data_IF_997647552161
#
_entry.id   IF_997647552161
#
_cell.length_a   1.000
_cell.length_b   1.000
_cell.length_c   1.000
_cell.angle_alpha   90.00
_cell.angle_beta   90.00
_cell.angle_gamma   90.00
#
_symmetry.space_group_name_H-M   'P 1'
#
loop_
_entity.id
_entity.type
_entity.pdbx_description
1 polymer ?
#
# COMPACT_ATOMS: atom_id res chain seq x y z
N UNK A 1 -10.43 -20.16 -23.56
CA UNK A 1 -10.69 -19.97 -22.53
C UNK A 1 -11.21 -20.72 -21.78
N UNK A 2 -10.83 -21.08 -20.06
CA UNK A 2 -11.84 -22.33 -19.73
C UNK A 2 -12.60 -21.50 -18.17
N UNK A 3 -13.46 -22.28 -18.21
CA UNK A 3 -14.52 -21.50 -17.32
C UNK A 3 -14.88 -21.93 -16.12
N UNK A 4 -15.10 -22.15 -14.93
CA UNK A 4 -16.09 -23.13 -14.60
C UNK A 4 -17.77 -23.30 -14.26
N UNK A 5 -17.98 -21.73 -14.79
CA UNK A 5 -19.74 -21.98 -15.10
C UNK A 5 -19.92 -21.30 -16.62
N UNK A 6 -20.64 -21.93 -17.17
CA UNK A 6 -21.25 -21.68 -18.23
C UNK A 6 -21.83 -20.01 -18.32
N UNK A 7 -22.78 -19.58 -17.54
CA UNK A 7 -22.98 -18.37 -17.56
C UNK A 7 -22.23 -17.78 -17.51
N UNK A 8 -20.92 -17.29 -17.01
CA UNK A 8 -19.71 -16.69 -17.36
C UNK A 8 -19.44 -16.49 -18.24
N UNK A 9 -19.40 -17.15 -19.49
CA UNK A 9 -19.04 -17.50 -20.33
C UNK A 9 -19.37 -16.35 -21.79
N UNK A 10 -20.81 -15.77 -21.06
CA UNK A 10 -21.34 -15.52 -21.69
C UNK A 10 -21.11 -13.70 -21.50
N UNK A 11 -20.23 -13.15 -20.85
CA UNK A 11 -19.44 -12.21 -20.73
C UNK A 11 -18.14 -11.48 -21.50
N UNK A 12 -18.04 -12.31 -22.12
CA UNK A 12 -16.66 -12.58 -23.28
C UNK A 12 -17.41 -12.78 -24.45
N UNK A 13 -17.97 -11.67 -25.23
CA UNK A 13 -18.18 -11.21 -26.96
C UNK A 13 -16.99 -11.83 -27.67
N UNK A 14 -16.82 -13.37 -28.12
CA UNK A 14 -15.70 -13.33 -28.95
C UNK A 14 -15.22 -12.02 -29.54
N UNK A 15 -14.64 -11.25 -29.72
CA UNK A 15 -13.53 -10.99 -30.66
C UNK A 15 -13.72 -11.50 -31.85
N UNK A 16 -13.74 -11.13 -33.12
CA UNK A 16 -12.70 -11.75 -34.54
C UNK A 16 -11.99 -12.56 -34.42
N UNK A 17 -11.51 -13.37 -33.31
CA UNK A 17 -10.66 -14.43 -33.23
C UNK A 17 -10.85 -15.38 -32.83
N UNK A 18 -10.57 -16.76 -33.35
CA UNK A 18 -10.90 -18.42 -32.83
C UNK A 18 -10.59 -18.80 -31.44
N UNK A 19 -10.74 -18.26 -30.46
CA UNK A 19 -10.40 -18.56 -28.80
C UNK A 19 -11.75 -19.07 -28.63
N UNK A 20 -11.55 -21.12 -28.87
CA UNK A 20 -12.87 -21.50 -28.31
C UNK A 20 -12.94 -21.77 -26.35
N UNK A 21 -14.36 -21.26 -26.05
CA UNK A 21 -14.29 -21.11 -24.46
C UNK A 21 -14.65 -22.78 -23.89
N UNK A 22 -14.54 -23.29 -23.46
CA UNK A 22 -14.85 -24.97 -22.77
C UNK A 22 -14.69 -24.63 -21.50
N UNK A 23 -15.42 -25.73 -21.12
CA UNK A 23 -15.93 -25.93 -19.47
C UNK A 23 -14.20 -26.08 -18.79
N UNK A 24 -14.50 -26.06 -17.41
CA UNK A 24 -12.56 -26.52 -16.72
C UNK A 24 -13.35 -28.21 -16.94
N UNK A 25 -14.35 -28.70 -16.21
CA UNK A 25 -14.22 -29.99 -16.30
C UNK A 25 -14.24 -30.74 -17.82
N UNK A 26 -14.96 -30.44 -18.49
CA UNK A 26 -14.68 -31.11 -20.43
C UNK A 26 -13.46 -30.92 -20.72
N UNK A 27 -12.64 -29.38 -20.05
CA UNK A 27 -11.04 -29.78 -20.66
C UNK A 27 -10.28 -30.89 -20.24
N UNK A 28 -10.86 -30.68 -18.41
CA UNK A 28 -10.24 -31.42 -17.70
C UNK A 28 -10.01 -33.17 -18.41
N UNK A 29 -11.49 -33.08 -18.87
CA UNK A 29 -11.61 -34.66 -19.48
C UNK A 29 -10.57 -34.72 -20.68
N UNK A 30 -10.89 -34.08 -21.27
CA UNK A 30 -10.07 -33.83 -22.77
C UNK A 30 -8.58 -34.04 -22.44
N UNK A 31 -7.73 -33.38 -21.63
CA UNK A 31 -6.66 -33.33 -20.84
C UNK A 31 -6.46 -34.70 -20.62
N UNK A 32 -7.01 -35.33 -19.73
CA UNK A 32 -6.89 -36.65 -18.98
C UNK A 32 -6.83 -37.91 -20.24
N UNK A 33 -7.50 -37.99 -21.47
CA UNK A 33 -6.93 -38.85 -22.91
C UNK A 33 -5.88 -38.13 -23.70
N UNK A 34 -5.22 -37.05 -23.60
CA UNK A 34 -4.52 -36.87 -24.18
C UNK A 34 -3.56 -37.59 -24.31
N UNK A 35 -2.71 -38.54 -24.88
CA UNK A 35 -1.53 -39.08 -24.86
C UNK A 35 -0.30 -38.30 -24.25
N UNK A 36 0.18 -38.13 -22.95
CA UNK A 36 0.69 -37.05 -22.51
C UNK A 36 2.50 -37.30 -22.78
N UNK A 37 2.63 -38.16 -23.54
CA UNK A 37 3.82 -38.76 -23.93
C UNK A 37 4.39 -38.28 -25.32
N UNK A 38 3.40 -37.79 -26.20
CA UNK A 38 3.61 -37.02 -27.33
C UNK A 38 3.69 -35.73 -27.13
N UNK A 39 3.68 -34.78 -25.83
CA UNK A 39 3.79 -33.24 -25.67
C UNK A 39 4.93 -33.04 -25.04
N UNK A 40 4.87 -33.85 -24.19
CA UNK A 40 6.33 -33.65 -23.14
C UNK A 40 8.40 -33.63 -23.81
N UNK A 41 7.95 -33.91 -24.90
CA UNK A 41 9.33 -34.23 -25.93
C UNK A 41 9.52 -33.14 -26.80
N UNK A 42 8.79 -32.07 -26.67
CA UNK A 42 9.15 -31.32 -28.02
C UNK A 42 9.34 -29.53 -27.93
N UNK A 43 9.05 -29.19 -26.76
CA UNK A 43 9.40 -27.98 -26.11
C UNK A 43 10.58 -27.76 -25.87
N UNK A 44 10.84 -26.49 -26.29
CA UNK A 44 12.18 -26.16 -26.10
C UNK A 44 12.59 -25.76 -24.56
N UNK A 45 13.04 -25.79 -23.60
CA UNK A 45 13.23 -25.85 -21.96
C UNK A 45 13.24 -24.12 -22.34
N UNK A 46 12.66 -23.57 -21.56
CA UNK A 46 12.21 -22.07 -20.97
C UNK A 46 13.74 -21.12 -21.19
N UNK A 47 14.54 -20.08 -21.74
CA UNK A 47 15.25 -19.36 -21.82
C UNK A 47 15.25 -18.23 -21.00
N UNK A 48 16.09 -17.42 -19.84
CA UNK A 48 16.00 -16.64 -19.12
C UNK A 48 15.18 -15.54 -19.86
N UNK A 49 15.72 -15.06 -20.97
CA UNK A 49 14.97 -14.33 -21.60
C UNK A 49 13.46 -14.37 -22.67
N UNK A 50 13.09 -15.26 -22.32
CA UNK A 50 12.15 -15.85 -22.68
C UNK A 50 11.06 -14.76 -21.42
N UNK A 51 9.44 -14.14 -22.27
CA UNK A 51 8.69 -13.93 -21.74
C UNK A 51 7.77 -14.71 -20.28
N UNK A 52 8.07 -14.67 -19.65
CA UNK A 52 7.18 -15.19 -18.82
C UNK A 52 5.94 -14.93 -18.52
N UNK A 53 5.39 -13.52 -18.26
CA UNK A 53 4.13 -12.76 -17.96
C UNK A 53 4.02 -11.47 -18.45
N UNK A 54 2.94 -11.62 -18.83
CA UNK A 54 2.16 -10.13 -19.37
C UNK A 54 1.25 -9.27 -17.86
N UNK A 55 1.43 -8.45 -17.45
CA UNK A 55 0.77 -8.39 -16.32
C UNK A 55 0.31 -6.63 -16.67
N UNK A 56 -1.29 -6.49 -16.78
CA UNK A 56 -1.52 -5.33 -17.03
C UNK A 56 -2.03 -4.60 -15.61
N UNK A 57 -1.49 -3.20 -15.91
CA UNK A 57 -1.76 -2.33 -14.57
C UNK A 57 -2.74 -1.06 -15.34
N UNK A 58 -3.60 -1.24 -14.42
CA UNK A 58 -4.29 0.17 -14.48
C UNK A 58 -4.49 1.64 -14.90
N UNK A 59 -2.98 1.64 -15.01
CA UNK A 59 -2.11 3.03 -15.72
C UNK A 59 -3.14 4.40 -15.14
N UNK A 60 -3.03 5.49 -14.85
CA UNK A 60 -3.34 6.44 -14.51
C UNK A 60 -3.81 7.38 -15.98
N UNK A 61 -3.32 6.74 -16.70
CA UNK A 61 -3.56 8.20 -17.99
C UNK A 61 -4.52 7.26 -18.94
N UNK A 62 -5.21 6.70 -18.87
CA UNK A 62 -6.18 5.56 -19.43
C UNK A 62 -6.72 4.11 -19.44
N UNK A 63 -5.96 3.47 -21.18
CA UNK A 63 -6.26 2.42 -21.79
C UNK A 63 -4.89 1.12 -20.61
N UNK A 64 -5.32 0.18 -19.50
CA UNK A 64 -4.60 -0.65 -19.12
C UNK A 64 -2.99 -0.85 -20.04
N UNK A 65 -2.02 -0.88 -19.71
CA UNK A 65 -0.84 -1.58 -20.36
C UNK A 65 -0.51 -3.03 -19.83
N UNK A 66 0.16 -3.73 -20.93
CA UNK A 66 0.24 -5.35 -20.43
C UNK A 66 1.75 -4.89 -19.96
N UNK A 67 2.67 -5.23 -19.38
CA UNK A 67 3.93 -5.21 -18.52
C UNK A 67 4.38 -6.63 -19.01
N UNK A 68 5.27 -6.63 -20.08
CA UNK A 68 5.78 -7.89 -20.38
C UNK A 68 7.49 -8.21 -19.20
N UNK A 69 6.94 -9.25 -18.56
CA UNK A 69 8.37 -9.73 -17.77
C UNK A 69 8.61 -11.07 -18.30
N UNK A 70 9.95 -11.13 -18.31
CA UNK A 70 10.61 -12.41 -18.52
C UNK A 70 11.26 -13.69 -17.14
N UNK A 71 11.53 -14.31 -17.84
CA UNK A 71 11.82 -15.23 -16.91
C UNK A 71 12.97 -14.43 -15.59
N UNK A 72 14.10 -14.23 -16.24
CA UNK A 72 14.69 -13.04 -15.83
C UNK A 72 14.70 -12.28 -14.88
N UNK A 73 13.41 -11.04 -15.46
CA UNK A 73 12.88 -10.43 -14.60
C UNK A 73 12.79 -10.97 -13.17
N UNK A 74 11.47 -11.91 -13.13
CA UNK A 74 10.97 -12.52 -12.25
C UNK A 74 12.11 -13.12 -11.05
N UNK A 75 13.03 -13.77 -11.71
CA UNK A 75 13.47 -14.70 -10.77
C UNK A 75 14.78 -13.72 -10.27
N UNK A 76 15.56 -12.71 -10.72
CA UNK A 76 16.25 -11.80 -10.03
C UNK A 76 15.67 -10.66 -9.30
N UNK A 77 14.65 -10.65 -9.30
CA UNK A 77 14.07 -9.95 -8.32
C UNK A 77 13.78 -10.36 -7.05
N UNK A 78 12.97 -11.95 -7.31
CA UNK A 78 12.70 -13.00 -6.71
C UNK A 78 14.37 -13.82 -5.29
N UNK A 79 15.25 -13.91 -6.30
CA UNK A 79 16.59 -13.86 -5.51
C UNK A 79 17.17 -12.42 -4.79
N UNK A 80 16.53 -11.66 -5.26
CA UNK A 80 17.34 -9.89 -4.69
C UNK A 80 16.12 -9.78 -3.54
N UNK A 81 14.96 -10.20 -3.25
CA UNK A 81 14.29 -9.82 -2.42
C UNK A 81 14.21 -10.58 -1.17
N UNK A 82 14.80 -11.88 -1.93
CA UNK A 82 14.72 -13.21 -0.48
C UNK A 82 16.54 -12.33 0.57
N UNK A 83 17.14 -11.39 -0.28
CA UNK A 83 18.42 -10.75 0.54
C UNK A 83 17.93 -10.06 1.42
N UNK A 84 16.62 -9.44 1.18
CA UNK A 84 15.84 -8.52 2.41
C UNK A 84 15.05 -9.18 3.65
N UNK A 85 14.50 -10.16 3.02
CA UNK A 85 13.12 -10.81 3.78
C UNK A 85 13.86 -12.06 4.40
N UNK A 86 14.93 -12.80 4.25
CA UNK A 86 15.23 -13.90 4.79
C UNK A 86 14.28 -14.88 4.99
N UNK A 87 13.53 -15.51 4.20
CA UNK A 87 12.91 -16.22 3.89
C UNK A 87 13.30 -17.55 3.78
N UNK A 88 12.89 -18.64 5.04
CA UNK A 88 12.89 -20.20 5.19
C UNK A 88 12.18 -21.20 4.46
N UNK A 89 12.60 -22.68 4.81
CA UNK A 89 11.52 -23.66 4.83
C UNK A 89 10.40 -23.66 5.45
N UNK A 90 10.50 -22.80 6.90
CA UNK A 90 10.09 -23.51 7.87
C UNK A 90 9.19 -22.24 8.09
N UNK A 91 8.99 -21.19 7.39
CA UNK A 91 8.13 -20.17 7.54
C UNK A 91 6.86 -20.56 6.59
N UNK A 92 5.55 -19.84 7.05
CA UNK A 92 4.33 -20.03 6.97
C UNK A 92 3.72 -18.57 6.43
N UNK A 93 3.45 -18.20 5.16
CA UNK A 93 2.71 -17.02 4.32
C UNK A 93 1.59 -17.50 4.53
N UNK A 94 0.72 -15.90 4.88
CA UNK A 94 -0.81 -16.04 4.77
C UNK A 94 -1.18 -14.51 3.37
N UNK A 95 -1.47 -15.96 2.60
CA UNK A 95 -1.53 -14.77 1.57
C UNK A 95 -3.12 -14.44 1.18
N UNK A 96 -3.50 -13.19 0.90
CA UNK A 96 -4.82 -12.18 0.80
C UNK A 96 -5.01 -11.33 -0.25
N UNK A 97 -3.78 -11.21 -0.65
CA UNK A 97 -3.68 -9.97 -1.68
C UNK A 97 -3.84 -10.70 -3.22
N UNK A 98 -4.52 -9.52 -4.11
CA UNK A 98 -4.47 -10.36 -5.57
C UNK A 98 -3.57 -11.04 -6.03
N UNK A 99 -3.44 -12.68 -6.55
CA UNK A 99 -1.87 -12.93 -7.12
C UNK A 99 -1.75 -12.62 -8.35
N UNK A 100 -2.81 -11.99 -8.93
CA UNK A 100 -2.82 -11.07 -10.88
C UNK A 100 -2.17 -9.69 -10.16
N UNK A 101 -1.63 -9.04 -8.83
CA UNK A 101 -0.79 -8.26 -8.76
C UNK A 101 0.94 -8.89 -8.60
N UNK A 102 2.13 -7.97 -9.05
CA UNK A 102 3.02 -8.56 -8.85
C UNK A 102 3.74 -8.69 -7.92
N UNK A 103 2.97 -7.72 -6.50
CA UNK A 103 3.60 -7.69 -5.56
C UNK A 103 3.14 -9.22 -4.87
N UNK A 104 1.96 -9.35 -4.66
CA UNK A 104 1.58 -10.62 -4.32
C UNK A 104 2.19 -12.27 -5.24
N UNK A 105 2.29 -11.68 -6.14
CA UNK A 105 2.73 -12.34 -6.97
C UNK A 105 3.96 -13.46 -6.64
N UNK A 106 4.94 -12.18 -6.53
CA UNK A 106 6.73 -12.30 -6.11
C UNK A 106 6.93 -12.52 -4.71
N UNK A 107 6.32 -11.66 -3.51
CA UNK A 107 6.57 -11.92 -2.46
C UNK A 107 5.78 -12.89 -1.97
N UNK A 108 4.66 -13.33 -2.09
CA UNK A 108 3.63 -13.75 -1.83
C UNK A 108 3.31 -15.40 -2.02
N UNK A 109 3.70 -15.69 -3.33
CA UNK A 109 3.76 -16.52 -4.11
C UNK A 109 5.28 -17.05 -4.98
N UNK A 110 5.80 -16.12 -5.85
CA UNK A 110 7.01 -17.21 -6.05
C UNK A 110 8.19 -17.20 -5.30
N UNK A 111 8.12 -16.29 -4.25
CA UNK A 111 9.64 -16.02 -3.48
C UNK A 111 9.27 -17.55 -1.81
N UNK A 112 7.78 -17.54 -1.30
CA UNK A 112 7.81 -18.55 -0.67
C UNK A 112 8.41 -20.18 -1.62
N UNK A 113 7.99 -20.51 -2.89
CA UNK A 113 7.87 -21.62 -3.53
C UNK A 113 9.76 -21.35 -3.30
N UNK A 114 10.37 -20.38 -3.88
CA UNK A 114 12.11 -20.16 -3.76
C UNK A 114 12.56 -20.91 -2.69
N UNK A 115 12.25 -20.94 -1.54
CA UNK A 115 12.72 -21.46 -0.50
C UNK A 115 12.02 -22.68 0.38
N UNK A 116 10.65 -23.49 -0.10
CA UNK A 116 10.18 -24.27 -0.10
C UNK A 116 9.09 -24.05 0.97
N UNK A 117 8.62 -22.63 1.49
CA UNK A 117 7.59 -22.32 2.43
C UNK A 117 6.88 -22.68 2.38
N UNK A 118 5.75 -22.62 3.47
CA UNK A 118 4.34 -23.08 2.80
C UNK A 118 3.38 -21.56 2.86
N UNK A 119 2.24 -21.64 1.79
CA UNK A 119 1.84 -20.49 1.62
C UNK A 119 -0.02 -20.97 1.78
N UNK A 120 -0.23 -20.16 2.85
CA UNK A 120 -1.76 -20.36 3.28
C UNK A 120 -2.68 -19.25 2.54
N UNK A 121 -3.91 -19.63 1.59
CA UNK A 121 -4.63 -18.67 1.27
C UNK A 121 -5.83 -17.90 2.07
N UNK A 122 -6.35 -16.81 2.31
CA UNK A 122 -6.93 -16.43 2.99
C UNK A 122 -8.15 -16.46 2.39
N UNK A 123 -9.43 -17.04 3.36
CA UNK A 123 -10.56 -17.08 2.90
C UNK A 123 -11.32 -15.76 2.63
N UNK A 124 -11.16 -14.47 2.81
CA UNK A 124 -11.45 -13.15 2.47
C UNK A 124 -10.48 -12.16 3.10
N UNK A 125 -10.55 -11.20 2.86
CA UNK A 125 -10.14 -9.87 3.49
C UNK A 125 -10.86 -9.90 4.46
N UNK A 126 -12.11 -9.68 4.29
CA UNK A 126 -13.16 -9.61 5.74
C UNK A 126 -12.57 -10.84 7.18
N UNK A 127 -12.28 -11.68 6.57
CA UNK A 127 -12.33 -12.95 7.52
C UNK A 127 -10.84 -12.83 7.95
N UNK A 128 -9.67 -11.90 7.23
CA UNK A 128 -8.27 -11.68 7.50
C UNK A 128 -7.48 -12.06 8.98
N UNK A 129 -8.70 -11.56 9.87
CA UNK A 129 -8.18 -10.97 11.37
C UNK A 129 -8.45 -12.67 11.90
N UNK A 130 -9.63 -13.72 11.51
CA UNK A 130 -9.87 -14.58 12.00
C UNK A 130 -8.82 -15.97 11.60
N UNK A 131 -8.36 -15.36 9.93
CA UNK A 131 -7.09 -16.09 9.62
C UNK A 131 -5.91 -16.30 9.84
N UNK A 132 -5.37 -14.88 10.42
CA UNK A 132 -4.51 -14.40 11.13
C UNK A 132 -3.71 -15.23 12.48
N UNK A 133 -5.13 -15.78 13.40
CA UNK A 133 -4.92 -16.39 14.66
C UNK A 133 -5.17 -17.64 14.17
N UNK A 134 -6.06 -18.26 13.14
CA UNK A 134 -5.77 -19.85 13.32
C UNK A 134 -4.78 -20.21 12.35
N UNK A 135 -4.10 -19.71 11.14
CA UNK A 135 -3.01 -19.67 10.87
C UNK A 135 -1.54 -19.66 11.54
N UNK A 136 -1.63 -18.77 12.16
CA UNK A 136 -0.57 -18.20 12.76
C UNK A 136 0.44 -17.54 11.99
N UNK A 137 0.77 -17.36 10.92
CA UNK A 137 1.54 -16.72 9.83
C UNK A 137 2.61 -16.03 10.07
N UNK A 138 4.35 -16.74 9.77
CA UNK A 138 5.44 -15.93 10.33
C UNK A 138 6.01 -14.75 9.45
N UNK A 139 5.57 -14.92 8.06
CA UNK A 139 5.69 -14.11 7.19
C UNK A 139 4.18 -13.23 6.49
N UNK A 140 3.83 -12.24 6.48
CA UNK A 140 2.15 -11.40 5.80
C UNK A 140 2.84 -10.55 4.85
N UNK A 141 2.74 -10.26 4.05
CA UNK A 141 2.64 -9.47 2.17
C UNK A 141 1.58 -8.93 2.73
N UNK A 142 1.64 -7.66 2.65
CA UNK A 142 0.71 -6.66 2.84
C UNK A 142 0.98 -5.30 2.48
N UNK A 143 -0.64 -4.59 2.37
CA UNK A 143 -0.45 -2.97 2.34
C UNK A 143 -0.72 -2.33 3.27
N UNK A 144 -0.43 -0.72 3.30
CA UNK A 144 -0.61 -0.19 4.54
C UNK A 144 -1.83 -0.10 5.50
N UNK A 145 -3.27 -0.16 4.36
CA UNK A 145 -4.51 -0.14 5.26
C UNK A 145 -4.61 -1.46 6.19
N UNK A 146 -4.23 -2.23 6.25
CA UNK A 146 -4.05 -3.24 7.05
C UNK A 146 -3.81 -2.90 8.49
N UNK A 147 -2.44 -2.28 8.32
CA UNK A 147 -2.10 -2.26 9.38
C UNK A 147 -2.92 -0.31 10.09
N UNK A 148 -3.24 0.15 9.46
CA UNK A 148 -4.06 1.26 9.62
C UNK A 148 -5.04 1.27 10.09
N UNK A 149 -6.08 0.24 10.00
CA UNK A 149 -7.50 -0.56 10.09
C UNK A 149 -7.14 -1.17 12.10
N UNK A 150 -5.88 -1.93 11.79
CA UNK A 150 -5.53 -2.78 13.16
C UNK A 150 -5.25 -1.42 14.28
N UNK A 151 -4.36 -0.65 13.96
CA UNK A 151 -4.08 0.93 14.51
C UNK A 151 -5.16 1.69 15.32
N UNK A 152 -5.77 1.81 14.19
CA UNK A 152 -7.71 2.47 14.40
C UNK A 152 -8.86 1.73 15.74
N UNK A 153 -8.57 0.29 15.48
CA UNK A 153 -9.48 -0.55 16.31
C UNK A 153 -8.49 -0.90 17.77
N UNK A 154 -7.19 -0.51 18.04
CA UNK A 154 -6.35 -0.22 19.18
C UNK A 154 -7.02 1.34 19.95
N UNK A 155 -6.47 1.88 18.89
CA UNK A 155 -6.76 3.13 19.72
C UNK A 155 -8.38 3.32 19.78
N UNK A 156 -9.23 2.27 19.80
CA UNK A 156 -10.71 2.31 20.02
C UNK A 156 -10.78 1.81 21.18
N UNK A 157 -10.46 0.55 21.47
CA UNK A 157 -10.38 0.14 22.64
C UNK A 157 -9.69 0.90 23.72
N UNK A 158 -8.71 1.78 23.66
CA UNK A 158 -7.81 2.25 24.13
C UNK A 158 -8.42 4.02 24.60
N UNK A 159 -9.15 4.54 23.88
CA UNK A 159 -10.11 5.26 24.03
C UNK A 159 -10.86 5.79 25.38
N UNK A 160 -11.52 4.57 26.19
CA UNK A 160 -12.34 4.60 27.07
C UNK A 160 -11.29 4.23 28.51
N UNK A 161 -10.13 4.39 28.33
CA UNK A 161 -9.28 4.24 29.57
C UNK A 161 -8.12 5.00 29.40
N UNK A 162 -7.63 6.23 30.41
CA UNK A 162 -6.84 7.24 30.31
C UNK A 162 -5.01 6.25 30.36
N UNK A 163 -5.54 5.54 31.71
CA UNK A 163 -4.37 4.64 32.07
C UNK A 163 -4.01 3.34 30.62
N UNK A 164 -4.60 2.93 30.10
CA UNK A 164 -4.44 1.84 28.87
C UNK A 164 -3.49 2.65 27.93
N UNK A 165 -4.10 4.09 27.60
CA UNK A 165 -3.45 5.02 26.47
C UNK A 165 -2.14 5.69 27.25
N UNK A 166 -2.13 5.65 28.32
CA UNK A 166 -0.88 6.13 28.79
C UNK A 166 0.31 4.73 29.21
N UNK A 167 -0.21 3.76 29.13
CA UNK A 167 0.79 2.59 29.21
C UNK A 167 0.99 2.08 27.67
N UNK A 168 0.33 2.45 26.47
CA UNK A 168 0.53 2.11 25.15
C UNK A 168 1.37 3.05 24.99
N UNK A 169 1.62 4.39 24.59
CA UNK A 169 2.08 5.45 24.20
C UNK A 169 3.50 4.94 25.10
N UNK A 170 3.62 5.17 26.32
CA UNK A 170 4.89 4.25 27.06
C UNK A 170 5.40 3.41 25.99
N UNK A 171 4.70 1.93 26.07
CA UNK A 171 5.47 1.00 25.16
C UNK A 171 5.60 1.27 23.91
N UNK A 172 5.31 1.99 23.37
CA UNK A 172 5.12 2.89 21.39
C UNK A 172 6.92 3.36 21.79
N UNK A 173 6.88 4.66 22.75
CA UNK A 173 7.92 5.30 23.11
C UNK A 173 9.18 4.36 23.32
N UNK A 174 9.27 3.59 24.37
CA UNK A 174 10.21 3.00 24.58
C UNK A 174 10.61 1.69 23.87
N UNK A 175 9.87 1.47 23.13
CA UNK A 175 9.93 0.06 22.30
C UNK A 175 10.71 0.81 20.78
N UNK A 176 10.32 2.28 20.37
CA UNK A 176 10.65 2.84 19.39
C UNK A 176 12.02 3.36 19.46
N UNK A 177 12.59 3.76 20.88
CA UNK A 177 13.57 4.23 21.47
C UNK A 177 14.60 2.91 20.83
N UNK A 178 14.08 1.54 21.37
CA UNK A 178 14.85 0.55 20.88
C UNK A 178 15.23 0.14 19.47
N UNK A 179 14.39 0.32 18.67
CA UNK A 179 13.93 0.37 17.51
C UNK A 179 15.44 1.34 16.83
N UNK A 180 15.45 2.37 17.24
CA UNK A 180 16.37 3.43 16.84
C UNK A 180 17.53 2.67 17.22
N UNK A 181 17.59 2.56 18.10
CA UNK A 181 19.22 1.94 18.63
C UNK A 181 19.95 0.94 18.10
N UNK A 182 18.57 -0.14 17.95
CA UNK A 182 19.08 -1.42 17.16
C UNK A 182 19.32 -1.25 15.88
N UNK A 183 18.70 0.19 14.98
CA UNK A 183 19.43 0.04 13.88
C UNK A 183 19.98 1.53 13.37
N UNK A 184 20.53 2.41 14.28
CA UNK A 184 21.58 3.11 14.12
C UNK A 184 20.87 4.53 14.42
N UNK A 185 18.82 4.56 13.90
CA UNK A 185 18.66 5.56 14.06
C UNK A 185 18.60 6.47 14.48
N UNK A 186 18.27 8.11 14.13
CA UNK A 186 18.48 9.23 14.87
C UNK A 186 17.00 9.45 15.63
N UNK A 187 16.60 9.06 17.17
CA UNK A 187 15.74 9.32 17.95
C UNK A 187 15.04 10.82 17.86
N UNK A 188 14.51 10.92 17.30
CA UNK A 188 13.80 12.59 17.27
C UNK A 188 12.98 12.70 18.83
N UNK A 189 12.36 11.51 18.20
CA UNK A 189 11.14 11.40 19.87
C UNK A 189 11.76 11.54 21.18
N UNK A 190 12.83 11.85 21.30
CA UNK A 190 13.69 11.48 22.19
C UNK A 190 13.00 12.04 23.93
N UNK A 191 11.81 12.09 23.96
CA UNK A 191 10.69 12.63 24.76
C UNK A 191 10.36 11.38 25.32
N UNK A 192 11.45 10.31 26.15
CA UNK A 192 11.36 9.57 27.14
C UNK A 192 10.78 9.86 28.27
N UNK A 193 9.55 10.63 28.32
CA UNK A 193 9.06 11.38 29.62
C UNK A 193 8.39 10.47 30.43
N UNK A 194 7.57 10.16 31.80
CA UNK A 194 6.52 9.97 32.03
C UNK A 194 7.15 8.32 32.51
N UNK A 195 5.86 7.40 32.28
CA UNK A 195 6.14 6.21 32.38
C UNK A 195 6.75 5.46 31.45
N UNK A 196 7.40 5.77 30.17
CA UNK A 196 8.29 5.15 30.01
C UNK A 196 9.29 4.78 30.00
N UNK A 197 9.72 5.99 31.28
CA UNK A 197 10.83 6.07 32.40
C UNK A 197 10.96 5.28 33.36
N UNK A 198 9.84 5.34 33.82
CA UNK A 198 10.01 4.34 34.93
C UNK A 198 9.34 2.78 34.76
N UNK A 199 8.74 2.20 33.71
CA UNK A 199 8.74 1.19 33.53
C UNK A 199 9.76 0.51 32.77
N UNK A 200 9.79 -0.85 33.39
CA UNK A 200 10.83 -1.83 32.81
C UNK A 200 10.08 -2.54 30.84
N UNK A 201 11.12 -2.47 30.29
CA UNK A 201 10.34 -2.90 29.00
C UNK A 201 9.73 -4.34 29.04
N UNK A 202 10.17 -5.00 30.01
CA UNK A 202 9.48 -6.30 30.21
C UNK A 202 8.26 -6.60 30.60
N UNK A 203 7.44 -5.27 31.10
CA UNK A 203 6.51 -5.40 32.14
C UNK A 203 5.62 -4.62 30.72
N UNK A 204 5.85 -3.86 30.01
CA UNK A 204 5.29 -3.44 28.77
C UNK A 204 5.38 -4.24 27.50
N UNK A 205 6.34 -4.84 27.09
CA UNK A 205 6.61 -5.99 26.32
C UNK A 205 5.20 -6.91 26.85
N UNK A 206 5.08 -7.42 27.83
CA UNK A 206 4.26 -8.98 28.62
C UNK A 206 2.33 -8.06 28.55
N UNK A 207 2.49 -6.89 28.85
CA UNK A 207 1.63 -6.55 29.07
C UNK A 207 0.68 -5.42 27.95
N UNK A 208 1.43 -5.16 27.01
CA UNK A 208 1.08 -4.00 26.45
C UNK A 208 1.30 -4.45 24.64
N UNK A 209 2.82 -4.83 24.52
CA UNK A 209 2.80 -4.93 23.24
C UNK A 209 2.23 -6.80 22.51
N UNK A 210 2.87 -7.71 23.48
CA UNK A 210 2.49 -9.35 23.17
C UNK A 210 0.50 -9.28 22.93
N UNK A 211 0.32 -8.34 23.61
CA UNK A 211 -1.67 -8.06 23.22
C UNK A 211 -1.77 -8.00 21.89
N UNK A 212 -1.38 -7.35 21.40
CA UNK A 212 -1.01 -6.55 20.60
C UNK A 212 -0.62 -7.43 19.32
N UNK A 213 1.08 -7.98 19.34
CA UNK A 213 1.23 -9.20 18.53
C UNK A 213 0.57 -10.24 18.15
N UNK A 214 -0.38 -10.25 19.21
CA UNK A 214 -1.25 -11.81 19.33
C UNK A 214 -2.46 -11.91 18.55
N UNK A 215 -2.10 -10.51 17.56
CA UNK A 215 -3.79 -10.17 16.71
C UNK A 215 -3.19 -10.90 15.34
N UNK A 216 -1.57 -10.83 15.33
CA UNK A 216 -1.37 -11.33 14.10
C UNK A 216 -0.84 -12.97 14.44
N UNK A 217 -1.33 -13.72 15.36
CA UNK A 217 -1.61 -14.80 15.49
C UNK A 217 -0.32 -15.28 16.27
N UNK A 218 0.65 -14.12 16.76
CA UNK A 218 1.87 -14.23 17.91
C UNK A 218 3.15 -14.94 17.10
N UNK A 219 3.14 -15.77 15.93
CA UNK A 219 4.54 -15.96 15.68
C UNK A 219 4.64 -14.80 13.87
N UNK A 220 4.12 -13.59 14.02
CA UNK A 220 4.48 -13.10 12.85
C UNK A 220 5.96 -12.73 13.50
N UNK A 221 7.03 -13.12 12.65
CA UNK A 221 8.70 -12.48 12.99
C UNK A 221 8.67 -11.47 11.84
N UNK A 222 7.84 -11.31 10.52
CA UNK A 222 8.19 -10.18 9.78
C UNK A 222 7.07 -10.06 8.84
N UNK A 223 6.47 -8.32 8.92
CA UNK A 223 5.53 -8.54 7.71
C UNK A 223 6.30 -7.25 7.29
N UNK A 224 6.09 -7.75 5.62
CA UNK A 224 6.36 -6.80 4.64
C UNK A 224 4.78 -6.22 4.25
N UNK A 225 5.17 -4.74 3.94
CA UNK A 225 4.44 -3.53 3.27
C UNK A 225 4.78 -2.96 2.35
N UNK A 226 3.77 -3.13 0.77
CA UNK A 226 4.25 -2.19 -0.09
C UNK A 226 3.15 -1.86 -0.75
N UNK A 227 3.22 -1.25 -1.95
CA UNK A 227 2.48 -0.43 -3.08
C UNK A 227 1.95 1.07 -2.69
N UNK A 228 1.79 1.24 -0.97
CA UNK A 228 1.68 3.14 -0.98
C UNK A 228 2.67 3.00 0.40
N UNK A 229 2.67 4.17 1.29
CA UNK A 229 3.18 4.55 2.36
C UNK A 229 2.50 4.13 3.04
N UNK A 230 2.94 4.09 4.15
CA UNK A 230 2.58 3.58 5.61
C UNK A 230 2.53 5.05 6.50
N UNK A 231 1.80 5.42 7.08
CA UNK A 231 1.41 6.63 8.54
C UNK A 231 3.04 6.45 9.13
N UNK A 232 3.88 7.05 9.45
CA UNK A 232 4.45 7.02 10.38
C UNK A 232 4.32 7.14 11.31
N UNK A 233 3.39 7.52 12.16
CA UNK A 233 2.26 7.00 13.14
C UNK A 233 2.08 5.49 13.84
N UNK A 234 1.78 5.25 12.91
CA UNK A 234 1.27 3.50 12.23
C UNK A 234 2.83 2.84 12.76
N UNK A 235 3.71 3.27 11.60
CA UNK A 235 4.80 2.43 11.47
C UNK A 235 5.67 2.39 13.02
N UNK A 236 5.71 3.70 12.83
CA UNK A 236 6.35 3.82 14.48
C UNK A 236 5.64 2.47 15.90
N UNK A 237 4.78 3.24 15.68
CA UNK A 237 3.83 2.22 16.80
C UNK A 237 3.87 0.50 16.62
N UNK A 238 3.80 -0.04 15.44
CA UNK A 238 3.98 -1.34 15.36
C UNK A 238 5.56 -1.47 15.54
N UNK A 239 6.67 -0.71 15.06
CA UNK A 239 8.08 -1.06 15.12
C UNK A 239 7.95 -1.15 16.73
N UNK A 240 7.69 0.51 17.06
CA UNK A 240 7.80 -0.05 18.47
C UNK A 240 7.33 -1.11 19.31
N UNK A 241 6.40 -1.88 19.20
CA UNK A 241 5.26 -2.40 19.77
C UNK A 241 6.47 -3.77 19.50
N UNK A 242 7.40 -4.14 18.40
CA UNK A 242 8.66 -5.31 18.14
C UNK A 242 7.91 -6.16 16.81
N UNK A 243 6.99 -5.27 16.19
CA UNK A 243 6.58 -5.81 14.82
C UNK A 243 7.60 -5.78 14.07
N UNK A 244 8.81 -6.54 13.45
CA UNK A 244 9.27 -6.05 12.15
C UNK A 244 8.42 -5.53 11.10
N UNK A 245 8.21 -4.33 10.75
CA UNK A 245 7.78 -4.34 9.54
C UNK A 245 8.40 -3.64 8.38
N UNK A 246 8.89 -4.04 7.04
CA UNK A 246 9.67 -3.71 6.01
C UNK A 246 8.83 -3.04 5.13
N UNK A 247 9.11 -2.04 4.83
CA UNK A 247 8.81 -1.18 4.11
C UNK A 247 9.46 -1.29 2.24
N UNK A 248 8.91 -1.50 1.33
CA UNK A 248 9.30 -1.55 0.44
C UNK A 248 9.20 -0.82 -0.93
N UNK A 249 9.57 -0.44 -2.26
CA UNK A 249 9.33 0.76 -3.43
C UNK A 249 9.09 -0.06 -4.35
N UNK A 250 8.27 -0.53 -5.32
CA UNK A 250 8.40 -0.76 -6.74
C UNK A 250 7.13 -0.54 -7.64
N UNK A 251 7.06 -1.00 -8.56
CA UNK A 251 5.95 -1.12 -9.68
C UNK A 251 5.60 -2.34 -10.54
N UNK A 252 4.63 -2.85 -11.13
CA UNK A 252 4.68 -3.67 -12.15
C UNK A 252 6.29 -3.75 -13.45
N UNK A 253 6.25 -2.95 -13.59
CA UNK A 253 7.66 -2.36 -14.52
C UNK A 253 8.85 -2.63 -13.67
N UNK A 254 9.12 -2.83 -12.48
CA UNK A 254 10.44 -3.88 -11.45
C UNK A 254 9.85 -4.72 -11.10
N UNK A 255 9.24 -5.73 -11.21
CA UNK A 255 8.96 -7.21 -11.29
C UNK A 255 8.26 -7.74 -9.78
N UNK A 256 8.02 -7.16 -8.53
CA UNK A 256 7.79 -5.36 -8.91
C UNK A 256 9.43 -4.92 -8.02
N UNK A 257 9.70 -5.48 -7.30
CA UNK A 257 10.74 -4.65 -6.02
C UNK A 257 11.73 -3.88 -6.63
N UNK A 258 12.27 -2.50 -6.56
CA UNK A 258 13.08 -1.95 -6.50
C UNK A 258 14.19 -1.79 -5.45
N UNK A 259 13.55 -1.40 -4.55
CA UNK A 259 13.59 -0.70 -3.19
C UNK A 259 13.27 -1.12 -1.87
N UNK A 260 14.24 -1.65 -0.97
CA UNK A 260 13.03 -2.63 0.32
C UNK A 260 14.57 -2.15 1.84
N UNK A 261 13.65 -1.93 3.06
CA UNK A 261 14.19 -2.03 3.77
C UNK A 261 14.82 -3.64 4.53
N UNK A 262 15.80 -3.33 4.90
CA UNK A 262 15.94 -4.88 5.85
C UNK A 262 16.31 -5.17 6.77
N UNK A 263 16.09 -6.42 7.75
CA UNK A 263 16.59 -6.34 8.89
C UNK A 263 17.42 -5.86 9.39
N UNK A 264 18.78 -5.93 8.98
CA UNK A 264 19.93 -4.74 9.60
C UNK A 264 19.63 -3.50 9.54
N UNK A 265 18.76 -2.76 8.81
CA UNK A 265 19.00 -1.69 8.68
C UNK A 265 17.23 -1.10 8.12
N UNK A 266 16.50 -0.56 9.05
CA UNK A 266 15.27 -0.34 8.89
C UNK A 266 14.78 0.70 9.26
N UNK A 267 14.83 1.96 8.17
CA UNK A 267 14.27 3.22 8.48
C UNK A 267 12.88 3.37 7.76
N UNK A 268 11.45 3.52 8.93
CA UNK A 268 10.48 3.66 8.54
C UNK A 268 9.89 5.14 7.65
N UNK A 269 11.03 5.73 7.76
CA UNK A 269 11.01 7.26 7.15
C UNK A 269 11.18 6.77 5.25
N UNK A 270 11.96 5.68 5.24
CA UNK A 270 12.53 5.36 3.48
C UNK A 270 11.75 4.27 3.60
N UNK A 271 11.93 3.73 1.81
CA UNK A 271 11.94 2.19 1.17
C UNK A 271 13.25 1.77 1.16
N UNK A 272 14.37 2.05 1.97
CA UNK A 272 15.63 1.64 1.87
C UNK A 272 15.96 1.64 0.43
N UNK A 273 17.19 0.80 0.89
CA UNK A 273 18.28 0.82 -0.38
C UNK A 273 17.76 -0.15 -1.53
N UNK A 274 18.42 0.30 -2.42
CA UNK A 274 18.29 -0.53 -4.31
C UNK A 274 18.31 -1.90 -3.67
N UNK A 275 17.57 -2.90 -4.16
CA UNK A 275 17.78 -4.54 -4.08
C UNK A 275 19.18 -4.78 -4.37
N UNK A 276 19.68 -5.72 -4.45
CA UNK A 276 20.80 -6.62 -5.10
C UNK A 276 20.55 -6.67 -6.63
N UNK A 277 21.81 -5.60 -6.92
CA UNK A 277 21.63 -5.44 -9.14
C UNK A 277 20.76 -4.58 -9.59
N UNK A 278 20.26 -4.35 -8.74
CA UNK A 278 19.40 -2.81 -9.06
C UNK A 278 20.06 -1.69 -8.17
N UNK A 279 19.79 -0.60 -9.71
CA UNK A 279 20.77 0.96 -9.83
C UNK A 279 19.39 1.55 -9.48
N UNK A 280 20.07 2.84 -9.29
CA UNK A 280 18.69 3.63 -9.06
C UNK A 280 19.27 5.13 -8.91
N UNK A 281 18.85 6.12 -9.64
CA UNK A 281 19.28 7.43 -9.78
C UNK A 281 18.57 8.45 -9.60
N UNK A 282 18.49 10.10 -9.49
CA UNK A 282 17.31 10.69 -8.98
C UNK A 282 17.59 11.66 -10.56
N UNK A 283 16.46 11.79 -11.67
CA UNK A 283 16.79 12.28 -12.53
C UNK A 283 16.14 13.56 -12.64
N UNK A 284 15.46 14.13 -13.91
CA UNK A 284 14.89 15.39 -13.76
C UNK A 284 13.87 15.46 -12.94
N UNK A 285 13.34 17.08 -12.48
CA UNK A 285 12.16 16.70 -11.37
C UNK A 285 12.28 16.10 -10.80
N UNK A 286 13.39 15.65 -9.60
CA UNK A 286 13.45 14.60 -8.77
C UNK A 286 13.10 13.13 -8.84
N UNK A 287 12.83 12.78 -10.54
CA UNK A 287 12.00 11.41 -10.50
C UNK A 287 13.28 10.58 -10.46
N UNK A 288 12.74 9.23 -9.77
CA UNK A 288 12.99 8.57 -9.34
C UNK A 288 13.97 7.70 -10.76
N UNK A 289 14.32 7.17 -10.96
CA UNK A 289 14.85 6.15 -11.89
C UNK A 289 15.41 4.93 -11.71
N UNK A 290 15.74 4.01 -12.81
CA UNK A 290 15.30 2.18 -12.02
C UNK A 290 16.01 1.76 -13.15
N UNK A 291 17.21 0.90 -12.70
CA UNK A 291 18.03 -0.12 -13.91
C UNK A 291 17.99 -1.22 -13.63
N UNK A 292 18.48 -2.47 -14.19
CA UNK A 292 18.20 -3.93 -13.45
C UNK A 292 17.78 -5.03 -14.32
N UNK A 293 17.81 -6.05 -13.88
CA UNK A 293 17.69 -7.45 -14.45
C UNK A 293 16.24 -7.35 -13.85
N UNK A 294 15.58 -6.70 -13.00
CA UNK A 294 13.68 -6.41 -13.05
C UNK A 294 13.34 -6.11 -13.72
N UNK A 295 14.05 -5.10 -14.16
CA UNK A 295 13.07 -4.28 -15.12
C UNK A 295 12.79 -4.51 -16.47
N UNK A 296 11.35 -4.65 -16.71
CA UNK A 296 10.47 -5.00 -17.84
C UNK A 296 11.35 -4.69 -19.00
N UNK A 297 10.69 -5.84 -20.09
CA UNK A 297 11.37 -6.03 -21.94
C UNK A 297 10.32 -4.94 -21.95
N UNK A 298 9.12 -4.37 -21.56
CA UNK A 298 8.42 -3.10 -22.41
C UNK A 298 6.94 -3.38 -22.23
N UNK A 299 6.05 -2.45 -22.99
CA UNK A 299 4.84 -2.60 -23.31
C UNK A 299 4.16 -3.79 -23.95
N UNK A 300 3.46 -4.63 -23.62
CA UNK A 300 2.88 -5.37 -24.84
C UNK A 300 1.93 -4.76 -25.99
N UNK A 301 2.85 -4.72 -27.38
CA UNK A 301 2.06 -4.00 -28.39
C UNK A 301 2.28 -2.45 -28.45
N UNK A 302 2.46 -1.97 -27.63
CA UNK A 302 3.11 -0.51 -26.86
C UNK A 302 4.38 0.09 -27.19
N UNK A 303 5.19 0.09 -28.82
CA UNK A 303 6.53 0.36 -28.50
C UNK A 303 6.56 2.18 -28.31
N UNK A 304 5.63 2.66 -28.49
CA UNK A 304 5.73 4.07 -28.32
C UNK A 304 5.70 4.64 -26.80
N UNK A 305 5.00 3.80 -26.20
CA UNK A 305 5.09 3.82 -24.87
C UNK A 305 5.98 3.28 -24.10
N UNK A 306 6.46 1.92 -24.88
CA UNK A 306 7.92 1.36 -23.87
C UNK A 306 8.87 2.63 -24.25
N UNK A 307 9.07 3.07 -25.42
CA UNK A 307 10.00 4.16 -25.42
C UNK A 307 9.77 5.50 -24.53
N UNK A 308 8.64 6.09 -24.35
CA UNK A 308 8.63 6.92 -22.79
C UNK A 308 8.75 6.50 -21.89
N UNK A 309 8.63 5.31 -21.52
CA UNK A 309 9.20 4.47 -20.65
C UNK A 309 10.87 4.61 -19.95
N UNK A 310 10.92 5.07 -20.95
CA UNK A 310 12.77 5.17 -20.66
C UNK A 310 13.45 5.81 -20.83
N UNK A 311 14.64 6.43 -20.44
CA UNK A 311 15.56 7.55 -20.29
C UNK A 311 16.42 7.36 -22.51
N UNK A 312 16.88 8.13 -23.10
CA UNK A 312 17.68 7.60 -24.01
C UNK A 312 18.62 6.89 -23.37
N UNK A 313 19.69 6.79 -22.20
CA UNK A 313 20.58 6.15 -21.87
C UNK A 313 19.62 4.80 -20.98
N UNK A 314 18.63 4.39 -21.29
CA UNK A 314 18.24 3.45 -20.74
C UNK A 314 17.62 3.11 -19.17
N UNK A 315 17.36 4.09 -18.47
CA UNK A 315 16.66 4.14 -17.71
C UNK A 315 15.55 4.17 -17.29
N UNK A 316 14.86 3.41 -16.98
CA UNK A 316 13.42 3.69 -16.70
C UNK A 316 12.93 4.54 -15.82
N UNK A 317 12.03 5.00 -16.04
CA UNK A 317 11.15 6.41 -15.36
C UNK A 317 10.07 5.80 -14.61
N UNK A 318 10.01 5.80 -13.35
CA UNK A 318 9.05 5.20 -12.49
C UNK A 318 7.92 6.57 -12.50
N UNK A 319 8.00 7.67 -12.79
CA UNK A 319 6.85 8.09 -12.52
C UNK A 319 6.70 8.78 -10.89
N UNK A 320 7.45 8.67 -10.09
CA UNK A 320 7.89 8.91 -8.63
C UNK A 320 8.85 9.81 -8.22
N UNK A 321 8.58 10.82 -7.58
CA UNK A 321 9.98 11.97 -7.12
C UNK A 321 10.75 10.82 -5.81
N UNK A 322 11.40 11.16 -5.71
CA UNK A 322 12.28 10.77 -4.61
C UNK A 322 13.09 11.54 -3.77
N UNK A 323 14.37 11.47 -3.15
CA UNK A 323 14.79 11.84 -2.28
C UNK A 323 16.18 10.89 -2.17
N UNK A 324 17.73 10.98 -2.17
CA UNK A 324 18.37 9.62 -1.64
C UNK A 324 18.65 10.50 -0.27
N UNK A 325 18.56 9.92 0.66
CA UNK A 325 18.64 10.17 2.36
C UNK A 325 19.95 8.74 2.79
N UNK A 326 21.34 8.96 2.90
CA UNK A 326 22.05 7.75 3.59
C UNK A 326 22.50 6.87 2.70
N UNK A 327 22.07 6.70 1.32
CA UNK A 327 22.18 5.81 0.20
C UNK A 327 20.66 5.38 0.50
N UNK A 328 19.51 5.80 1.13
CA UNK A 328 18.36 5.07 0.77
C UNK A 328 17.66 5.79 0.15
N UNK A 329 15.96 5.48 -0.52
CA UNK A 329 15.33 5.76 -1.42
C UNK A 329 14.36 6.60 -0.21
N UNK A 330 14.29 7.84 -0.10
CA UNK A 330 12.95 8.13 0.26
C UNK A 330 11.92 8.81 -0.61
N UNK A 331 10.58 8.34 -1.06
CA UNK A 331 9.12 8.52 -2.08
C UNK A 331 8.83 10.07 -1.48
N UNK A 332 9.11 11.03 -2.64
CA UNK A 332 8.08 11.85 -2.25
C UNK A 332 6.85 12.04 -2.22
N UNK A 333 6.23 11.73 -3.68
CA UNK A 333 5.36 11.28 -4.30
C UNK A 333 5.01 10.99 -5.93
N UNK A 334 3.55 10.90 -6.58
CA UNK A 334 3.93 11.26 -7.62
C UNK A 334 3.91 11.66 -8.83
N UNK A 335 4.82 12.13 -9.63
CA UNK A 335 5.13 13.27 -10.23
C UNK A 335 3.38 13.98 -10.80
N UNK A 336 2.85 12.55 -11.45
CA UNK A 336 1.68 13.10 -12.12
C UNK A 336 0.63 13.77 -10.91
N UNK A 337 0.36 13.15 -9.75
CA UNK A 337 -0.39 13.46 -8.54
C UNK A 337 -0.40 14.77 -8.06
N UNK A 338 1.52 15.68 -8.11
CA UNK A 338 1.33 16.71 -7.39
C UNK A 338 0.88 17.79 -8.11
N UNK A 339 -0.25 18.73 -7.01
CA UNK A 339 -1.15 19.50 -7.04
C UNK A 339 0.14 20.76 -7.41
N UNK A 340 -0.04 21.48 -8.15
CA UNK A 340 0.21 22.53 -8.13
C UNK A 340 -0.65 23.76 -8.39
N UNK A 341 -0.83 24.92 -7.10
CA UNK A 341 -1.99 25.60 -7.29
C UNK A 341 -1.51 26.74 -8.16
N UNK A 342 -2.24 27.98 -7.96
CA UNK A 342 -2.70 28.41 -9.01
C UNK A 342 -1.35 29.66 -8.40
N UNK A 343 -0.90 29.68 -7.12
CA UNK A 343 0.19 30.32 -7.02
C UNK A 343 1.72 29.67 -7.10
N UNK A 344 1.41 28.91 -7.87
CA UNK A 344 2.83 27.74 -8.29
C UNK A 344 3.55 26.76 -7.17
N UNK A 345 3.24 26.69 -6.42
CA UNK A 345 3.31 25.96 -5.06
C UNK A 345 2.83 24.48 -5.27
N UNK A 346 4.13 23.40 -4.99
CA UNK A 346 4.12 22.25 -5.36
C UNK A 346 3.39 21.57 -3.91
N UNK A 347 2.37 20.70 -3.94
CA UNK A 347 1.99 19.81 -2.85
C UNK A 347 1.83 18.09 -3.65
N UNK A 348 2.62 17.91 -2.74
CA UNK A 348 2.71 16.03 -2.45
C UNK A 348 1.27 15.77 -1.88
N UNK A 349 -0.06 15.32 -2.37
CA UNK A 349 -1.12 15.00 -1.85
C UNK A 349 -1.28 14.27 -0.63
N UNK A 350 -0.29 12.59 -0.68
CA UNK A 350 -0.38 12.30 -0.35
C UNK A 350 -0.23 11.90 1.27
N UNK A 351 1.21 12.55 1.27
CA UNK A 351 1.81 12.80 2.84
C UNK A 351 0.44 13.99 3.75
N UNK A 352 -0.24 14.60 2.91
CA UNK A 352 -1.08 15.10 3.90
C UNK A 352 -2.35 13.85 4.24
N UNK A 353 -2.92 13.27 3.16
CA UNK A 353 -3.70 12.14 3.40
C UNK A 353 -3.31 11.36 4.33
N UNK A 354 -2.47 11.03 4.42
CA UNK A 354 -1.71 9.81 5.17
C UNK A 354 -1.70 10.12 6.42
N UNK A 355 -1.19 11.73 6.85
CA UNK A 355 -1.83 12.44 8.18
C UNK A 355 -2.93 12.89 8.53
N UNK A 356 -4.13 12.98 7.25
CA UNK A 356 -5.01 13.13 7.66
C UNK A 356 -5.77 11.33 8.51
N UNK A 357 -5.46 10.26 7.55
CA UNK A 357 -6.32 9.38 7.94
C UNK A 357 -5.25 8.48 9.08
N UNK A 358 -4.45 9.05 9.68
CA UNK A 358 -3.81 8.93 10.94
C UNK A 358 -4.94 8.80 12.16
N UNK A 359 -5.62 9.90 11.66
CA UNK A 359 -6.61 10.20 12.87
C UNK A 359 -7.94 9.21 12.97
N UNK A 360 -8.80 8.34 13.63
CA UNK A 360 -9.83 7.85 13.38
C UNK A 360 -10.83 8.00 12.97
N UNK A 361 -11.00 9.72 13.32
CA UNK A 361 -12.52 10.85 12.41
C UNK A 361 -12.70 10.22 10.78
N UNK A 362 -11.08 10.18 10.16
CA UNK A 362 -10.98 10.20 8.67
C UNK A 362 -10.87 8.44 8.32
N UNK A 363 -11.90 8.31 7.73
CA UNK A 363 -12.08 6.79 6.80
C UNK A 363 -11.04 7.02 5.76
N UNK A 364 -11.23 7.56 4.65
CA UNK A 364 -10.03 7.99 3.19
C UNK A 364 -10.66 9.94 3.74
N UNK A 365 -9.58 10.20 2.03
CA UNK A 365 -9.08 11.30 2.28
C UNK A 365 -8.75 11.72 0.69
N UNK A 366 -9.42 12.54 -0.01
CA UNK A 366 -8.51 13.04 -1.13
C UNK A 366 -8.19 14.64 -0.91
N UNK A 367 -7.25 15.09 -1.18
CA UNK A 367 -6.68 16.30 -1.77
C UNK A 367 -6.40 16.84 -3.15
N UNK A 368 -7.26 17.98 -3.31
CA UNK A 368 -7.14 18.79 -4.04
C UNK A 368 -6.89 20.06 -4.18
N UNK A 369 -6.83 20.50 -5.46
CA UNK A 369 -5.99 22.12 -5.38
C UNK A 369 -5.37 22.35 -6.72
N UNK A 370 -5.24 21.36 -7.48
CA UNK A 370 -4.72 21.91 -9.06
C UNK A 370 -5.35 23.26 -9.32
N UNK A 371 -4.40 23.65 -9.86
CA UNK A 371 -4.40 25.65 -10.31
C UNK A 371 -5.32 26.02 -9.76
N UNK A 372 -5.50 25.44 -7.99
CA UNK A 372 -7.12 26.72 -7.75
C UNK A 372 -5.85 27.54 -6.21
N UNK A 373 -6.96 28.62 -5.94
CA UNK A 373 -5.92 29.39 -4.74
C UNK A 373 -5.55 28.72 -3.69
N UNK A 374 -5.88 27.67 -3.30
CA UNK A 374 -5.26 27.04 -1.85
C UNK A 374 -5.83 25.34 -2.16
N UNK A 375 -5.29 24.75 -1.35
CA UNK A 375 -5.87 23.41 -1.15
C UNK A 375 -7.39 22.96 -0.22
N UNK A 376 -8.11 22.10 -0.95
CA UNK A 376 -8.95 21.52 -0.42
C UNK A 376 -8.92 20.06 -0.50
N UNK A 377 -10.04 19.73 0.95
CA UNK A 377 -10.12 18.18 1.03
C UNK A 377 -11.68 17.33 0.38
N UNK A 378 -11.66 16.32 0.39
CA UNK A 378 -12.91 15.52 0.40
C UNK A 378 -12.13 14.42 1.60
N UNK A 379 -13.38 14.19 2.47
CA UNK A 379 -13.33 13.02 3.48
C UNK A 379 -14.54 12.50 3.60
N UNK A 380 -14.06 11.21 3.95
CA UNK A 380 -14.84 9.95 4.37
C UNK A 380 -14.94 9.94 5.88
N UNK A 381 -16.08 10.02 6.34
CA UNK A 381 -15.90 9.90 8.20
C UNK A 381 -16.00 8.38 8.77
N UNK A 382 -15.18 7.95 9.07
CA UNK A 382 -15.69 6.68 9.78
C UNK A 382 -16.80 6.88 10.84
N UNK A 383 -18.19 6.27 10.64
CA UNK A 383 -19.43 6.33 10.87
C UNK A 383 -19.37 6.39 12.02
N UNK A 384 -18.80 5.70 13.16
CA UNK A 384 -19.02 5.72 14.72
C UNK A 384 -18.54 6.90 14.89
N UNK A 385 -17.03 7.03 14.99
CA UNK A 385 -16.10 8.77 15.16
C UNK A 385 -17.49 10.09 14.70
N UNK A 386 -17.74 9.51 13.71
CA UNK A 386 -19.10 10.55 13.42
C UNK A 386 -19.92 10.80 13.79
N UNK A 387 -21.21 9.66 14.68
CA UNK A 387 -21.75 9.70 15.63
C UNK A 387 -21.58 10.19 16.88
N UNK A 388 -20.18 10.07 17.11
CA UNK A 388 -19.33 10.56 18.60
C UNK A 388 -19.55 12.26 18.04
N UNK A 389 -18.60 13.01 17.29
CA UNK A 389 -18.47 14.00 17.18
C UNK A 389 -20.24 14.92 16.64
N UNK A 390 -21.01 14.54 15.86
CA UNK A 390 -22.81 14.57 15.80
C UNK A 390 -23.07 14.85 17.37
N UNK A 391 -23.54 13.82 17.81
CA UNK A 391 -23.77 13.86 19.71
C UNK A 391 -23.13 14.66 20.54
N UNK A 392 -21.77 14.97 19.75
CA UNK A 392 -21.29 15.94 21.10
C UNK A 392 -21.75 17.31 20.64
N UNK A 393 -22.17 17.70 19.56
CA UNK A 393 -22.58 18.79 19.13
C UNK A 393 -24.01 19.11 19.48
N UNK A 394 -24.93 17.83 19.63
CA UNK A 394 -26.69 17.85 19.95
C UNK A 394 -27.25 18.06 18.43
N UNK A 395 -26.05 17.03 17.34
CA UNK A 395 -26.70 16.80 15.59
C UNK A 395 -27.18 15.99 15.61
N UNK A 396 -28.30 15.27 15.01
CA UNK A 396 -29.00 14.15 14.39
C UNK A 396 -27.71 13.35 13.53
N UNK A 397 -26.73 12.20 13.67
CA UNK A 397 -25.89 11.49 12.80
C UNK A 397 -26.29 11.29 11.39
N UNK A 398 -27.71 10.63 11.56
CA UNK A 398 -28.43 9.90 10.45
C UNK A 398 -28.68 10.78 9.31
N UNK A 399 -28.71 12.19 10.04
CA UNK A 399 -29.35 13.42 8.91
C UNK A 399 -28.23 14.15 8.16
N UNK A 400 -28.01 13.91 6.61
CA UNK A 400 -27.10 14.83 5.67
C UNK A 400 -26.53 15.96 5.27
N UNK A 401 -27.91 16.21 6.35
CA UNK A 401 -27.84 17.70 6.23
C UNK A 401 -26.59 18.03 7.53
N UNK A 402 -26.73 17.56 8.83
CA UNK A 402 -26.12 17.59 10.05
C UNK A 402 -24.49 17.69 9.42
N UNK A 403 -24.25 16.90 8.84
CA UNK A 403 -22.79 16.75 7.84
C UNK A 403 -22.45 18.00 7.37
N UNK A 404 -23.20 18.43 6.59
CA UNK A 404 -22.96 20.07 6.19
C UNK A 404 -23.07 21.20 6.92
N UNK A 405 -23.34 20.96 8.17
CA UNK A 405 -23.12 22.03 9.30
C UNK A 405 -22.33 23.17 9.18
N UNK A 406 -22.35 24.42 9.30
CA UNK A 406 -20.85 25.33 9.03
C UNK A 406 -19.98 24.93 10.58
N UNK A 407 -20.68 24.30 12.12
CA UNK A 407 -20.02 24.21 13.05
C UNK A 407 -19.30 22.42 13.21
N UNK A 408 -20.30 21.88 11.75
CA UNK A 408 -19.42 20.25 11.69
C UNK A 408 -18.06 20.65 11.09
N UNK A 409 -18.31 21.57 9.72
CA UNK A 409 -17.05 21.95 8.96
C UNK A 409 -15.90 22.56 9.40
N UNK A 410 -16.54 23.41 10.54
CA UNK A 410 -15.09 24.32 11.53
C UNK A 410 -14.51 23.09 12.53
N UNK A 411 -15.32 22.40 13.19
CA UNK A 411 -14.40 21.49 13.72
C UNK A 411 -13.61 20.63 13.02
N UNK A 412 -14.41 19.59 12.33
CA UNK A 412 -13.23 18.73 11.37
C UNK A 412 -12.07 19.86 10.83
N UNK A 413 -12.38 21.25 10.17
CA UNK A 413 -10.96 22.18 9.55
C UNK A 413 -10.01 22.06 10.52
N UNK A 414 -10.56 22.50 11.90
CA UNK A 414 -10.01 22.71 12.92
C UNK A 414 -9.09 21.79 13.49
N UNK A 415 -9.57 20.14 13.35
CA UNK A 415 -8.32 19.25 13.51
C UNK A 415 -7.62 18.84 12.17
N UNK A 416 -8.26 18.75 11.45
CA UNK A 416 -7.17 19.02 9.78
C UNK A 416 -5.65 19.93 9.74
N UNK A 417 -6.29 20.79 10.46
CA UNK A 417 -5.20 22.09 10.81
C UNK A 417 -4.30 21.86 12.29
N UNK A 418 -4.85 21.20 12.97
CA UNK A 418 -3.92 20.09 14.10
C UNK A 418 -3.14 18.92 13.58
N UNK A 419 -3.42 17.83 12.71
CA UNK A 419 -3.12 17.34 11.89
C UNK A 419 -1.54 17.50 10.82
N UNK A 420 -2.08 18.97 10.49
CA UNK A 420 -0.93 19.04 9.13
C UNK A 420 -0.47 20.28 9.54
N UNK A 421 -0.13 20.01 11.02
CA UNK A 421 0.82 21.37 11.43
C UNK A 421 2.32 21.34 10.82
N UNK A 422 2.77 20.43 10.57
CA UNK A 422 4.46 20.10 10.64
C UNK A 422 4.77 20.51 9.12
N UNK A 423 2.86 20.75 8.35
CA UNK A 423 3.33 21.32 6.87
C UNK A 423 3.54 22.47 6.51
N UNK A 424 3.91 22.75 5.46
CA UNK A 424 3.55 24.52 4.86
C UNK A 424 2.42 25.39 4.84
N UNK A 425 2.08 26.13 5.11
CA UNK A 425 1.34 26.87 5.72
C UNK A 425 0.12 26.59 4.43
N UNK A 426 0.85 26.65 3.06
CA UNK A 426 0.37 26.67 1.86
C UNK A 426 -0.28 25.43 1.34
N UNK A 427 0.06 24.31 2.05
CA UNK A 427 0.03 23.09 1.78
C UNK A 427 -1.47 22.71 2.93
N UNK A 428 -2.14 22.93 3.72
CA UNK A 428 -3.00 22.71 4.68
C UNK A 428 -3.86 22.85 3.81
N UNK A 429 -5.26 22.21 3.99
CA UNK A 429 -6.69 22.30 3.76
C UNK A 429 -7.52 23.17 4.40
N UNK A 430 -7.99 24.27 3.54
CA UNK A 430 -8.90 25.32 3.80
C UNK A 430 -10.14 24.85 3.51
N UNK A 431 -10.57 24.33 3.05
CA UNK A 431 -12.06 23.89 2.75
C UNK A 431 -12.39 22.23 3.09
N UNK A 432 -13.17 21.51 3.58
CA UNK A 432 -13.06 20.14 3.47
C UNK A 432 -14.87 19.91 2.68
N UNK A 433 -15.37 18.76 2.07
CA UNK A 433 -16.49 18.03 1.70
C UNK A 433 -16.25 16.65 2.73
N UNK A 434 -17.16 16.76 3.06
CA UNK A 434 -17.61 15.65 4.16
C UNK A 434 -18.61 14.40 3.19
N UNK A 435 -18.48 13.36 3.73
CA UNK A 435 -19.67 12.12 3.39
C UNK A 435 -19.18 11.13 4.29
N UNK A 436 -20.07 10.18 4.25
CA UNK A 436 -20.04 8.79 5.19
C UNK A 436 -19.82 7.60 4.24
N UNK A 437 -19.94 7.84 2.99
CA UNK A 437 -20.10 6.90 1.90
C UNK A 437 -19.31 6.45 1.53
N UNK A 438 -18.36 5.31 1.75
CA UNK A 438 -16.77 4.65 1.38
C UNK A 438 -17.06 4.54 0.27
N UNK A 439 -15.32 4.77 -0.41
CA UNK A 439 -14.92 4.40 -1.39
C UNK A 439 -14.11 3.07 -1.86
N UNK A 440 -14.75 2.56 -2.57
CA UNK A 440 -14.63 1.02 -3.07
C UNK A 440 -13.99 0.66 -4.03
N UNK A 441 -13.97 -0.29 -4.03
CA UNK A 441 -13.46 -1.27 -5.50
C UNK A 441 -14.89 -1.75 -6.12
N UNK A 442 -15.99 -1.77 -5.88
CA UNK A 442 -17.43 -1.79 -6.08
C UNK A 442 -18.13 -1.00 -6.46
N UNK A 443 -18.13 0.47 -5.87
CA UNK A 443 -18.45 1.19 -6.44
C UNK A 443 -17.46 2.30 -7.60
N UNK A 444 -16.13 1.55 -7.97
CA UNK A 444 -15.29 1.57 -9.06
C UNK A 444 -14.16 3.17 -8.54
N UNK A 445 -14.35 3.69 -6.96
CA UNK A 445 -13.67 4.60 -6.68
C UNK A 445 -12.18 4.40 -6.54
N UNK A 446 -12.39 2.87 -6.15
CA UNK A 446 -10.71 2.33 -5.83
C UNK A 446 -10.38 1.29 -6.57
N UNK A 447 -8.58 0.95 -6.88
CA UNK A 447 -8.58 -0.07 -7.21
C UNK A 447 -8.36 -0.96 -6.21
N UNK A 448 -8.27 -2.88 -7.12
CA UNK A 448 -8.45 -3.41 -6.28
C UNK A 448 -7.06 -3.97 -4.98
N UNK A 449 -6.01 -3.04 -5.32
CA UNK A 449 -4.59 -2.76 -4.30
C UNK A 449 -5.37 -1.54 -3.23
N UNK A 450 -6.56 -1.14 -3.13
CA UNK A 450 -7.15 -0.42 -2.47
C UNK A 450 -6.66 1.17 -2.68
N UNK A 451 -6.20 1.70 -3.75
CA UNK A 451 -5.96 2.79 -4.41
C UNK A 451 -7.26 3.94 -4.52
N UNK A 452 -7.00 4.85 -4.44
CA UNK A 452 -7.76 6.04 -4.98
C UNK A 452 -7.89 5.76 -6.46
N UNK A 453 -8.77 5.94 -6.74
CA UNK A 453 -8.89 6.23 -8.40
C UNK A 453 -8.83 8.02 -8.26
N UNK A 454 -8.18 8.56 -8.27
CA UNK A 454 -8.92 10.13 -8.54
C UNK A 454 -9.36 10.47 -9.39
N UNK A 455 -8.88 10.31 -10.76
CA UNK A 455 -9.64 10.72 -11.96
C UNK A 455 -11.22 10.55 -11.46
N UNK A 456 -11.87 9.25 -11.63
CA UNK A 456 -13.06 8.63 -11.19
C UNK A 456 -13.72 9.70 -9.76
N UNK A 457 -13.29 9.99 -9.05
CA UNK A 457 -13.10 10.86 -7.50
C UNK A 457 -13.51 12.11 -8.36
N UNK A 458 -12.38 12.97 -8.84
CA UNK A 458 -12.52 13.84 -9.48
C UNK A 458 -13.86 14.26 -10.50
N UNK A 459 -13.92 13.53 -11.03
CA UNK A 459 -15.30 13.17 -12.21
C UNK A 459 -17.00 13.14 -11.17
N UNK A 460 -16.60 12.51 -10.34
CA UNK A 460 -18.07 12.33 -9.03
C UNK A 460 -18.60 13.36 -8.56
N UNK A 461 -17.07 14.01 -7.94
CA UNK A 461 -17.42 15.42 -7.24
C UNK A 461 -16.76 16.73 -7.69
N UNK A 462 -17.09 16.15 -9.11
CA UNK A 462 -17.29 18.10 -10.32
C UNK A 462 -17.49 19.26 -9.54
N UNK A 463 -19.21 19.02 -9.23
CA UNK A 463 -19.49 19.77 -9.15
C UNK A 463 -19.41 20.62 -7.54
N UNK A 464 -19.27 19.41 -6.29
CA UNK A 464 -18.25 20.05 -5.28
C UNK A 464 -17.60 21.06 -5.35
N UNK A 465 -16.36 20.49 -5.86
CA UNK A 465 -15.41 20.92 -5.98
C UNK A 465 -15.23 22.33 -6.94
N UNK A 466 -16.23 22.49 -7.63
CA UNK A 466 -16.98 24.10 -8.14
C UNK A 466 -17.50 24.74 -7.21
N UNK A 467 -18.22 24.20 -6.07
CA UNK A 467 -18.37 25.19 -5.29
C UNK A 467 -17.32 25.57 -4.26
N UNK A 468 -16.45 24.40 -4.18
CA UNK A 468 -15.44 25.16 -3.02
C UNK A 468 -14.57 26.12 -3.46
N UNK A 469 -14.37 26.50 -4.82
CA UNK A 469 -14.07 27.39 -5.06
C UNK A 469 -14.50 28.57 -5.94
N UNK A 470 -15.99 28.16 -5.85
CA UNK A 470 -16.78 29.48 -6.20
C UNK A 470 -16.77 30.37 -5.34
N UNK A 471 -16.30 30.56 -4.45
CA UNK A 471 -16.28 31.97 -3.38
C UNK A 471 -14.96 32.83 -3.06
#
# INVERSE_FOLDING_TARGET
MVVDDPAQAAITEPGTGTARVVRLQDWLAESAQANTDAVATKAPAPQAEDLAAIVYTSGTTGKPKGVMLSHRNVLSDVKAVLGRVVATQDDVFLSFLPVSHTFERTCGYYLPMAVASTVVYARSVAQLGEDLLSIKPTILVSVPRIYERIYAKIQEKLAGSPIKRALFAAAVSKGWARHCEAHGLKNSDAAQGGLARLLPWSFLQKRVAQPVLDLFGGRLRIAVTGGAAIPSVVSHSFLGLGLTVLQGFGMTETSPVLTANSLAHNDPSTVGKPLEGMEVRIGENKELQARGPNVMMGYWNRPEDTKKAFTEDGWLKTGDQAEMVDGEVRIVGRIKEIIVTATGEKVPPGDIEQALCADPLFEQTMVVGEQQPFIACFAVLNQDEWKKLAGSMGLDPSNSVSLQAPAVRKAVLARIEALTHGFAKYAVPRAVRLSTEPWTVDNGLMTPTLKLRRPQLMQKFAAELDDIYAK
#
